data_IF_659630382944
#
_entry.id   IF_659630382944
#
_cell.length_a   1.000
_cell.length_b   1.000
_cell.length_c   1.000
_cell.angle_alpha   90.00
_cell.angle_beta   90.00
_cell.angle_gamma   90.00
#
_symmetry.space_group_name_H-M   'P 1'
#
loop_
_entity.id
_entity.type
_entity.pdbx_description
1 polymer ?
#
# COMPACT_ATOMS: atom_id res chain seq x y z
N UNK A 1 -0.72 -3.48 3.38
CA UNK A 1 -0.98 -4.43 5.38
C UNK A 1 0.39 -4.55 5.31
N UNK A 2 0.86 -4.88 6.65
CA UNK A 2 2.34 -5.14 7.29
C UNK A 2 2.34 -7.26 7.17
N UNK A 3 3.35 -7.26 7.08
CA UNK A 3 3.49 -8.90 7.41
C UNK A 3 3.80 -9.49 8.88
N UNK A 4 3.15 -9.58 9.61
CA UNK A 4 3.81 -10.29 11.38
C UNK A 4 4.35 -11.42 11.21
N UNK A 5 5.44 -10.82 12.17
CA UNK A 5 6.98 -11.99 12.19
C UNK A 5 6.54 -12.12 13.55
N UNK A 6 7.35 -13.49 13.72
CA UNK A 6 7.76 -13.90 15.45
C UNK A 6 9.16 -13.47 15.36
N UNK A 7 9.99 -13.23 16.63
CA UNK A 7 11.24 -13.00 17.13
C UNK A 7 12.48 -13.39 16.13
N UNK A 8 12.08 -15.20 15.57
CA UNK A 8 13.06 -15.52 14.65
C UNK A 8 12.57 -15.23 13.21
N UNK A 9 12.17 -13.91 12.77
CA UNK A 9 12.26 -13.88 11.57
C UNK A 9 10.69 -14.72 10.72
N UNK A 10 10.63 -15.77 10.88
CA UNK A 10 9.13 -16.58 10.56
C UNK A 10 7.65 -15.45 10.73
N UNK A 11 6.53 -16.06 9.55
CA UNK A 11 5.84 -14.90 9.30
C UNK A 11 4.65 -15.46 10.65
N UNK A 12 4.67 -14.66 11.30
CA UNK A 12 3.40 -14.78 12.41
C UNK A 12 1.82 -14.89 12.06
N UNK A 13 1.39 -16.14 11.98
CA UNK A 13 0.32 -16.64 10.98
C UNK A 13 -1.46 -15.60 11.90
N UNK A 14 -0.60 -15.88 13.30
CA UNK A 14 -1.81 -15.60 14.66
C UNK A 14 -2.30 -13.95 14.85
N UNK A 15 -1.01 -13.07 14.55
CA UNK A 15 -1.11 -11.73 14.73
C UNK A 15 -1.62 -11.27 13.07
N UNK A 16 -1.27 -12.06 12.01
CA UNK A 16 -1.45 -11.46 10.65
C UNK A 16 -3.44 -11.83 9.94
N UNK A 17 -3.74 -13.07 10.90
CA UNK A 17 -5.05 -13.14 11.43
C UNK A 17 -5.71 -11.55 11.80
N UNK A 18 -5.16 -11.37 13.01
CA UNK A 18 -5.65 -10.52 13.78
C UNK A 18 -5.44 -9.26 12.99
N UNK A 19 -4.53 -8.71 12.34
CA UNK A 19 -4.84 -7.60 11.87
C UNK A 19 -5.58 -7.39 10.31
N UNK A 20 -5.54 -8.94 9.45
CA UNK A 20 -6.64 -8.87 8.47
C UNK A 20 -8.07 -8.54 9.08
N UNK A 21 -8.29 -9.18 10.48
CA UNK A 21 -9.98 -9.01 10.83
C UNK A 21 -10.34 -7.44 11.57
N UNK A 22 -9.13 -6.74 12.11
CA UNK A 22 -8.69 -5.64 12.07
C UNK A 22 -9.24 -4.38 10.88
N UNK A 23 -8.73 -5.02 9.69
CA UNK A 23 -8.78 -4.23 8.58
C UNK A 23 -9.95 -4.52 8.18
N UNK A 24 -10.82 -5.51 8.25
CA UNK A 24 -12.11 -6.21 7.39
C UNK A 24 -13.32 -4.86 8.74
N UNK A 25 -13.14 -5.33 10.02
CA UNK A 25 -13.90 -4.65 10.70
C UNK A 25 -13.75 -2.82 11.02
N UNK A 26 -12.50 -2.61 10.77
CA UNK A 26 -12.95 -1.07 10.03
C UNK A 26 -13.14 -0.92 8.74
N UNK A 27 -13.76 -1.47 8.27
CA UNK A 27 -14.64 -1.18 6.60
C UNK A 27 -13.57 -0.61 5.99
N UNK A 28 -12.17 -0.75 6.12
CA UNK A 28 -11.37 -0.22 4.53
C UNK A 28 -11.70 -1.23 3.73
N UNK A 29 -11.08 -0.54 2.37
CA UNK A 29 -11.65 -1.29 0.87
C UNK A 29 -10.99 -1.85 0.25
N UNK A 30 -10.06 -2.31 0.73
CA UNK A 30 -9.10 -3.59 0.67
C UNK A 30 -7.64 -3.66 1.00
N UNK A 31 -7.10 -4.65 0.84
CA UNK A 31 -5.79 -5.37 1.30
C UNK A 31 -4.83 -4.96 0.36
N UNK A 32 -3.29 -4.20 0.60
CA UNK A 32 -2.57 -4.50 -0.48
C UNK A 32 -1.39 -5.47 0.21
N UNK A 33 -1.27 -6.09 0.04
CA UNK A 33 -0.29 -7.36 0.33
C UNK A 33 0.84 -7.63 -0.23
N UNK A 34 1.82 -7.51 0.74
CA UNK A 34 3.39 -7.99 -0.09
C UNK A 34 4.12 -6.82 -0.97
N UNK A 35 3.40 -5.80 -0.80
CA UNK A 35 4.28 -4.68 -0.89
C UNK A 35 5.27 -4.00 -0.32
N UNK A 36 5.63 -2.97 -0.49
CA UNK A 36 7.04 -2.33 0.80
C UNK A 36 6.73 -2.14 2.26
N UNK A 37 5.45 -1.82 2.33
CA UNK A 37 4.53 -2.29 3.86
C UNK A 37 5.18 -3.93 4.16
N UNK A 38 4.30 -4.43 3.63
CA UNK A 38 4.42 -5.71 4.18
C UNK A 38 5.59 -6.88 3.64
N UNK A 39 7.03 -5.72 3.19
CA UNK A 39 8.40 -6.10 3.20
C UNK A 39 8.34 -7.35 2.07
N UNK A 40 7.40 -7.42 0.88
CA UNK A 40 7.80 -8.21 0.16
C UNK A 40 8.79 -8.90 -0.07
N UNK A 41 10.17 -7.79 -0.72
CA UNK A 41 11.33 -8.19 -1.37
C UNK A 41 11.84 -9.00 -0.30
N UNK A 42 11.76 -9.12 0.96
CA UNK A 42 12.64 -9.46 1.91
C UNK A 42 12.21 -10.99 2.35
N UNK A 43 11.49 -11.46 1.53
CA UNK A 43 11.45 -12.87 1.40
C UNK A 43 11.44 -13.66 0.08
N UNK A 44 12.02 -14.97 0.42
CA UNK A 44 11.91 -15.66 -0.48
C UNK A 44 10.64 -16.37 -1.34
N UNK A 45 10.60 -16.55 -2.66
CA UNK A 45 9.38 -16.84 -3.37
C UNK A 45 8.72 -17.73 -2.64
N UNK A 46 9.33 -18.39 -2.48
CA UNK A 46 8.40 -19.84 -1.28
C UNK A 46 7.53 -19.44 -0.38
N UNK A 47 8.21 -18.39 0.64
CA UNK A 47 7.66 -17.94 1.87
C UNK A 47 6.61 -16.76 1.20
N UNK A 48 6.57 -16.22 0.36
CA UNK A 48 5.85 -15.05 -0.70
C UNK A 48 4.53 -15.66 -1.20
N UNK A 49 4.28 -16.82 -1.34
CA UNK A 49 3.33 -17.42 -1.90
C UNK A 49 2.58 -18.12 -0.59
N UNK A 50 3.45 -18.51 0.85
CA UNK A 50 2.63 -18.84 1.52
C UNK A 50 2.25 -17.72 2.07
N UNK A 51 2.46 -16.93 2.46
CA UNK A 51 2.10 -15.42 2.72
C UNK A 51 0.67 -15.11 2.39
N UNK A 52 0.50 -14.94 0.87
CA UNK A 52 -0.92 -14.96 0.04
C UNK A 52 -1.92 -16.04 -0.02
N UNK A 53 -1.26 -17.37 0.35
CA UNK A 53 -1.99 -18.52 0.42
C UNK A 53 -2.96 -17.80 1.72
N UNK A 54 -2.05 -17.82 2.69
CA UNK A 54 -2.53 -17.56 4.13
C UNK A 54 -3.70 -16.68 4.57
N UNK A 55 -3.39 -15.41 3.78
CA UNK A 55 -3.61 -14.01 4.02
C UNK A 55 -5.36 -14.27 3.34
N UNK A 56 -4.98 -14.49 1.98
CA UNK A 56 -6.65 -14.94 0.74
C UNK A 56 -7.37 -16.04 1.61
N UNK A 57 -6.93 -17.17 2.41
CA UNK A 57 -7.44 -17.66 2.97
C UNK A 57 -8.06 -17.39 4.51
N UNK A 58 -7.49 -16.60 5.26
CA UNK A 58 -8.08 -15.94 6.45
C UNK A 58 -9.36 -14.57 5.27
N UNK A 59 -8.76 -14.02 4.81
CA UNK A 59 -9.69 -12.75 4.14
C UNK A 59 -11.07 -13.60 3.85
N UNK A 60 -11.24 -14.65 2.70
CA UNK A 60 -12.42 -15.46 2.81
C UNK A 60 -13.35 -14.11 1.71
N UNK A 61 -12.39 -13.53 1.04
CA UNK A 61 -13.61 -12.66 -0.28
C UNK A 61 -14.04 -11.88 0.77
N UNK A 62 -14.02 -11.54 2.30
CA UNK A 62 -15.09 -10.43 2.58
C UNK A 62 -14.22 -9.20 2.27
N UNK A 63 -12.74 -8.94 1.76
CA UNK A 63 -12.44 -7.67 1.42
C UNK A 63 -11.17 -7.96 0.08
N UNK A 64 -11.82 -7.03 -0.82
CA UNK A 64 -10.45 -7.71 -1.95
C UNK A 64 -9.04 -7.48 -1.86
N UNK A 65 -8.31 -8.44 -2.17
CA UNK A 65 -6.74 -8.57 -1.89
C UNK A 65 -6.28 -8.60 -3.13
N UNK A 66 -5.45 -7.24 -3.34
CA UNK A 66 -4.47 -7.38 -4.37
C UNK A 66 -3.18 -7.43 -3.69
N UNK A 67 -2.57 -8.40 -4.35
CA UNK A 67 -1.06 -8.73 -4.32
C UNK A 67 -0.04 -8.74 -5.04
N UNK A 68 1.27 -7.71 -4.39
CA UNK A 68 2.04 -7.20 -5.05
C UNK A 68 3.03 -8.75 -5.46
N UNK A 69 3.31 -8.81 -6.86
CA UNK A 69 4.51 -9.61 -7.35
C UNK A 69 5.77 -9.47 -8.04
N UNK A 70 5.97 -7.74 -7.52
CA UNK A 70 7.14 -8.15 -8.42
C UNK A 70 8.63 -8.44 -7.58
N UNK A 71 9.17 -8.72 -8.57
CA UNK A 71 10.52 -9.02 -8.26
C UNK A 71 11.87 -8.75 -8.63
N UNK A 72 12.92 -9.70 -8.67
CA UNK A 72 14.24 -9.20 -9.09
C UNK A 72 14.19 -9.78 -10.83
N UNK A 73 13.28 -10.79 -11.07
CA UNK A 73 13.17 -11.29 -12.35
C UNK A 73 11.83 -10.90 -13.28
N UNK A 74 11.20 -10.85 -14.00
CA UNK A 74 10.37 -11.13 -14.83
C UNK A 74 9.49 -12.76 -14.49
N UNK A 75 10.37 -13.59 -14.79
CA UNK A 75 9.73 -14.65 -14.54
C UNK A 75 9.41 -15.49 -13.46
N UNK A 76 10.11 -14.85 -11.73
CA UNK A 76 9.33 -15.01 -10.90
C UNK A 76 7.65 -14.23 -10.54
N UNK A 77 8.08 -12.63 -11.03
CA UNK A 77 7.01 -12.18 -11.16
C UNK A 77 5.95 -12.83 -11.87
N UNK A 78 5.96 -13.53 -13.12
CA UNK A 78 5.05 -13.97 -13.29
C UNK A 78 4.75 -15.60 -12.74
N UNK A 79 5.88 -16.34 -12.13
CA UNK A 79 4.91 -17.29 -11.34
C UNK A 79 4.29 -17.19 -10.07
N UNK A 80 4.69 -15.76 -9.23
CA UNK A 80 4.18 -14.97 -8.39
C UNK A 80 2.62 -15.06 -8.79
N UNK A 81 2.59 -14.02 -10.01
CA UNK A 81 1.37 -12.83 -10.22
C UNK A 81 -0.03 -15.19 -10.67
N UNK A 82 0.26 -15.86 -11.17
CA UNK A 82 -0.31 -17.21 -11.48
C UNK A 82 -0.71 -17.77 -10.33
N UNK A 83 -0.09 -17.42 -9.29
CA UNK A 83 0.05 -18.22 -7.59
C UNK A 83 -0.71 -17.57 -7.42
N UNK A 84 -0.60 -15.98 -7.22
CA UNK A 84 -1.70 -15.16 -6.39
C UNK A 84 -2.88 -15.21 -7.13
N UNK A 85 -3.48 -15.25 -8.44
CA UNK A 85 -4.43 -15.71 -9.56
C UNK A 85 -4.99 -17.15 -8.89
N UNK A 86 -4.32 -18.48 -8.37
CA UNK A 86 -4.60 -19.58 -8.79
C UNK A 86 -5.26 -19.52 -7.24
N UNK A 87 -5.10 -18.57 -6.18
CA UNK A 87 -5.16 -19.02 -4.71
C UNK A 87 -6.59 -17.78 -4.46
N UNK A 88 -6.90 -17.32 -5.19
CA UNK A 88 -8.30 -16.38 -5.52
C UNK A 88 -7.81 -14.46 -5.19
N UNK A 89 -6.36 -14.42 -5.71
CA UNK A 89 -6.44 -12.83 -5.35
C UNK A 89 -7.29 -12.12 -6.83
N UNK A 90 -7.98 -10.87 -5.83
CA UNK A 90 -8.67 -10.28 -6.88
C UNK A 90 -8.23 -9.58 -7.93
N UNK A 91 -6.91 -9.03 -7.48
CA UNK A 91 -5.97 -7.98 -8.18
C UNK A 91 -4.11 -8.48 -8.12
N UNK A 92 -3.47 -8.11 -9.11
CA UNK A 92 -2.26 -8.18 -8.61
C UNK A 92 -1.47 -6.91 -9.26
N UNK A 93 -0.36 -6.60 -8.27
CA UNK A 93 0.04 -5.23 -8.77
C UNK A 93 2.00 -5.88 -8.81
N UNK A 94 2.71 -5.03 -9.23
CA UNK A 94 4.02 -5.41 -9.65
C UNK A 94 4.63 -3.75 -9.93
N UNK A 95 5.66 -3.61 -8.85
CA UNK A 95 7.08 -2.34 -9.53
C UNK A 95 7.72 -2.97 -10.95
N UNK A 96 8.15 -1.99 -11.27
CA UNK A 96 8.96 -2.36 -12.33
C UNK A 96 10.51 -3.14 -12.08
N UNK A 97 11.47 -3.33 -13.08
CA UNK A 97 12.66 -3.80 -12.98
C UNK A 97 13.25 -2.96 -11.74
N UNK A 98 13.72 -3.32 -10.66
CA UNK A 98 14.51 -2.78 -9.35
C UNK A 98 16.04 -2.42 -9.27
N UNK A 99 16.86 -3.48 -9.66
CA UNK A 99 18.09 -3.39 -9.66
C UNK A 99 18.74 -3.54 -10.81
N UNK A 100 18.32 -3.95 -11.95
CA UNK A 100 18.97 -3.19 -13.04
C UNK A 100 18.18 -1.68 -13.62
N UNK A 101 19.43 -0.87 -14.35
CA UNK A 101 18.54 0.47 -14.82
C UNK A 101 17.85 -0.32 -16.64
N UNK A 102 16.61 0.25 -16.16
CA UNK A 102 15.67 -0.83 -17.02
C UNK A 102 15.15 0.06 -18.10
N UNK A 103 15.49 -0.12 -19.34
CA UNK A 103 15.01 1.04 -20.46
C UNK A 103 13.26 1.15 -20.46
N UNK A 104 12.75 2.14 -20.98
CA UNK A 104 11.28 2.08 -20.91
C UNK A 104 10.77 0.96 -21.75
N UNK A 105 11.19 0.58 -22.31
CA UNK A 105 10.73 -0.48 -23.17
C UNK A 105 11.08 -2.04 -22.17
N UNK A 106 12.17 -2.03 -21.67
CA UNK A 106 12.12 -3.36 -20.95
C UNK A 106 11.40 -3.30 -19.75
N UNK A 107 11.28 -2.25 -19.19
CA UNK A 107 10.01 -1.80 -18.07
C UNK A 107 8.89 -2.51 -18.38
N UNK A 108 7.96 -2.01 -20.05
CA UNK A 108 6.35 -2.37 -20.60
C UNK A 108 6.83 -3.93 -21.24
N UNK A 109 8.05 -4.27 -21.42
CA UNK A 109 7.98 -6.07 -21.56
C UNK A 109 7.38 -6.72 -20.26
N UNK A 110 8.33 -6.27 -18.91
CA UNK A 110 8.01 -7.07 -18.08
C UNK A 110 6.46 -6.66 -17.67
N UNK A 111 5.88 -5.44 -17.61
CA UNK A 111 4.57 -5.42 -17.02
C UNK A 111 3.63 -6.53 -18.29
N UNK A 112 3.91 -6.50 -20.04
CA UNK A 112 3.31 -7.20 -20.78
C UNK A 112 3.30 -8.78 -20.33
N UNK A 113 4.68 -8.93 -19.73
CA UNK A 113 4.63 -10.55 -19.42
C UNK A 113 3.91 -10.80 -18.34
N UNK A 114 3.42 -9.81 -16.95
CA UNK A 114 3.10 -10.10 -15.89
C UNK A 114 1.51 -10.38 -16.43
N UNK A 115 1.28 -9.08 -16.86
CA UNK A 115 -0.39 -8.99 -17.41
C UNK A 115 -0.76 -10.28 -17.97
N UNK A 116 -0.21 -10.33 -19.53
CA UNK A 116 -0.40 -11.97 -20.07
C UNK A 116 -0.37 -13.01 -19.67
N UNK A 117 0.03 -13.29 -18.36
CA UNK A 117 0.19 -14.59 -17.75
C UNK A 117 -0.98 -15.35 -16.84
N UNK A 118 -1.95 -13.99 -16.35
CA UNK A 118 -2.96 -13.83 -15.90
C UNK A 118 -4.66 -13.61 -16.37
N UNK A 119 -5.61 -13.26 -15.38
CA UNK A 119 -6.49 -12.85 -16.36
C UNK A 119 -7.01 -11.60 -15.49
N UNK A 120 -6.76 -11.86 -14.15
CA UNK A 120 -7.41 -11.04 -12.81
C UNK A 120 -6.45 -9.69 -12.87
N UNK A 121 -7.66 -8.29 -13.03
CA UNK A 121 -6.97 -6.78 -12.51
C UNK A 121 -5.32 -6.99 -12.53
N UNK A 122 -4.77 -6.07 -13.12
CA UNK A 122 -3.09 -5.90 -13.23
C UNK A 122 -3.18 -4.24 -12.90
N UNK A 123 -2.23 -4.22 -11.87
CA UNK A 123 -2.25 -2.55 -11.32
C UNK A 123 0.06 -2.62 -11.13
N UNK A 124 0.56 -2.01 -12.60
CA UNK A 124 1.68 -1.37 -12.15
C UNK A 124 2.11 -0.79 -11.17
N UNK A 125 3.18 -0.91 -10.35
CA UNK A 125 3.57 0.12 -9.37
C UNK A 125 4.42 0.86 -9.70
N UNK A 126 4.51 2.19 -9.98
CA UNK A 126 5.34 3.18 -10.16
C UNK A 126 5.90 3.56 -8.35
N UNK A 127 7.14 4.06 -8.62
CA UNK A 127 8.09 4.41 -7.61
C UNK A 127 8.86 5.18 -7.85
N UNK A 128 8.97 6.53 -6.97
CA UNK A 128 10.03 7.33 -7.29
C UNK A 128 9.77 8.13 -8.63
N UNK A 129 10.46 9.14 -8.97
CA UNK A 129 10.31 10.58 -9.67
C UNK A 129 10.86 9.77 -11.00
N UNK A 130 10.91 9.35 -11.59
CA UNK A 130 10.48 8.81 -13.18
C UNK A 130 9.11 9.62 -13.90
N UNK A 131 8.69 9.90 -14.47
CA UNK A 131 7.51 10.22 -15.05
C UNK A 131 7.21 9.56 -16.13
N UNK A 132 5.99 8.61 -16.30
CA UNK A 132 5.64 7.75 -17.25
C UNK A 132 5.43 8.66 -18.71
N UNK A 133 5.69 8.44 -19.59
CA UNK A 133 5.63 8.90 -20.74
C UNK A 133 4.24 9.19 -21.43
N UNK A 134 3.93 10.13 -22.69
CA UNK A 134 2.24 9.68 -22.73
C UNK A 134 2.65 8.28 -23.73
N UNK A 135 3.84 7.72 -24.45
CA UNK A 135 3.92 6.80 -25.69
C UNK A 135 3.89 5.50 -24.01
N UNK A 136 4.56 5.64 -23.22
CA UNK A 136 4.54 4.45 -22.19
C UNK A 136 2.66 4.10 -21.79
N UNK A 137 2.50 5.21 -21.48
CA UNK A 137 0.54 5.46 -21.17
C UNK A 137 -0.07 4.75 -22.48
N UNK A 138 0.05 5.35 -23.14
CA UNK A 138 -0.74 4.61 -24.38
C UNK A 138 -0.33 2.91 -25.11
N UNK A 139 0.65 2.43 -25.01
CA UNK A 139 0.87 1.02 -24.68
C UNK A 139 0.49 0.23 -23.84
N UNK A 140 0.52 0.91 -22.04
CA UNK A 140 -0.19 0.01 -21.38
C UNK A 140 -1.48 0.47 -21.34
N UNK A 141 -2.45 1.30 -21.74
CA UNK A 141 -3.80 0.85 -22.61
C UNK A 141 -3.92 -0.10 -23.36
N UNK A 142 -3.12 -0.51 -24.11
CA UNK A 142 -3.35 -1.53 -25.04
C UNK A 142 -3.50 -3.09 -24.58
N UNK A 143 -2.93 -3.19 -22.89
CA UNK A 143 -2.73 -4.40 -22.13
C UNK A 143 -4.68 -4.40 -21.64
N UNK A 144 -5.22 -5.45 -22.18
CA UNK A 144 -6.84 -5.69 -21.71
C UNK A 144 -7.30 -5.84 -20.13
N UNK A 145 -5.94 -6.40 -19.29
CA UNK A 145 -6.41 -6.61 -17.73
C UNK A 145 -5.59 -5.64 -16.86
N UNK A 146 -4.93 -4.75 -17.70
CA UNK A 146 -4.34 -3.90 -17.05
C UNK A 146 -5.87 -2.59 -16.43
N UNK A 147 -6.25 -1.94 -15.21
CA UNK A 147 -7.38 -1.29 -15.26
C UNK A 147 -6.58 -0.25 -14.00
N UNK A 148 -5.01 0.05 -13.74
CA UNK A 148 -4.94 0.90 -13.03
C UNK A 148 -3.38 1.50 -12.90
N UNK A 149 -2.81 1.88 -11.79
CA UNK A 149 -1.69 2.39 -11.28
C UNK A 149 -1.69 2.70 -9.86
N UNK A 150 -0.48 2.34 -9.07
CA UNK A 150 -0.61 2.61 -7.87
C UNK A 150 0.93 3.74 -8.09
N UNK A 151 1.02 4.55 -7.38
CA UNK A 151 2.22 5.58 -7.86
C UNK A 151 2.55 5.84 -6.18
N UNK A 152 3.82 5.88 -6.14
CA UNK A 152 4.19 6.86 -4.59
C UNK A 152 5.29 7.97 -5.47
N UNK A 153 4.75 8.73 -5.95
CA UNK A 153 5.26 10.10 -5.85
C UNK A 153 4.99 11.42 -5.24
N UNK A 154 5.98 12.71 -5.28
CA UNK A 154 5.80 13.29 -4.62
C UNK A 154 5.50 14.52 -5.43
N UNK A 155 5.17 14.17 -6.80
CA UNK A 155 4.72 15.22 -7.97
C UNK A 155 3.44 14.75 -8.25
N UNK A 156 2.85 15.66 -7.70
CA UNK A 156 1.35 15.59 -7.98
C UNK A 156 1.06 15.66 -9.99
N UNK A 157 1.29 16.03 -10.20
CA UNK A 157 1.01 16.69 -11.60
C UNK A 157 1.88 14.71 -12.65
N UNK A 158 2.74 14.43 -11.94
CA UNK A 158 2.55 12.48 -12.39
C UNK A 158 0.96 12.27 -12.43
N UNK A 159 0.87 12.71 -11.61
CA UNK A 159 -0.63 11.55 -11.08
C UNK A 159 -1.96 12.79 -12.33
N UNK A 160 -1.76 14.00 -12.34
CA UNK A 160 -3.08 14.77 -13.33
C UNK A 160 -2.54 14.25 -15.01
N UNK A 161 -1.28 14.40 -15.18
CA UNK A 161 -0.65 13.98 -16.23
C UNK A 161 -1.14 12.74 -17.00
N UNK A 162 -1.26 11.05 -15.75
CA UNK A 162 -1.68 10.07 -16.11
C UNK A 162 -3.10 10.03 -16.45
N UNK A 163 -3.44 10.61 -15.26
CA UNK A 163 -5.31 10.83 -15.32
C UNK A 163 -5.77 11.55 -16.43
N UNK A 164 -5.38 12.66 -17.79
CA UNK A 164 -5.16 12.68 -18.28
C UNK A 164 -5.19 12.38 -19.65
N UNK A 165 -3.88 11.66 -19.80
CA UNK A 165 -3.70 10.79 -20.97
C UNK A 165 -4.26 9.33 -20.74
N UNK A 166 -4.41 9.15 -19.86
CA UNK A 166 -5.37 7.83 -19.92
C UNK A 166 -6.82 8.00 -20.37
N UNK A 167 -7.44 9.50 -20.35
CA UNK A 167 -8.74 9.42 -20.52
C UNK A 167 -9.42 9.35 -19.29
N UNK A 168 -9.03 9.18 -18.32
CA UNK A 168 -9.60 9.13 -17.07
C UNK A 168 -10.31 7.51 -16.89
N UNK A 169 -9.88 6.74 -17.76
CA UNK A 169 -9.47 5.12 -17.96
C UNK A 169 -9.47 4.08 -16.71
N UNK A 170 -8.27 4.78 -16.17
CA UNK A 170 -7.70 4.26 -15.16
C UNK A 170 -8.14 4.44 -13.69
N UNK A 171 -7.90 3.25 -13.05
CA UNK A 171 -8.15 3.71 -11.50
C UNK A 171 -6.42 3.97 -10.92
N UNK A 172 -6.30 5.26 -10.43
CA UNK A 172 -5.18 5.52 -9.72
C UNK A 172 -4.99 5.70 -8.17
N UNK A 173 -4.29 4.60 -7.93
CA UNK A 173 -4.02 4.93 -6.13
C UNK A 173 -2.56 5.45 -5.74
N UNK A 174 -3.09 6.42 -5.18
CA UNK A 174 -1.65 7.42 -4.02
C UNK A 174 -0.68 6.31 -3.44
N UNK A 175 0.43 6.47 -3.38
CA UNK A 175 1.39 5.79 -2.15
C UNK A 175 2.03 6.18 -1.59
N UNK A 176 1.79 7.63 -1.70
CA UNK A 176 2.17 8.68 -0.73
C UNK A 176 1.24 9.27 0.39
N UNK A 177 1.13 8.61 1.54
CA UNK A 177 0.51 8.93 2.89
C UNK A 177 0.29 10.39 3.02
N UNK A 178 1.60 10.94 3.37
CA UNK A 178 1.90 12.56 3.46
C UNK A 178 0.72 13.46 2.15
N UNK A 179 0.55 13.01 1.27
CA UNK A 179 -0.41 13.74 -0.22
C UNK A 179 -1.50 13.36 -0.23
N UNK A 180 -2.74 12.45 0.35
CA UNK A 180 -3.56 11.62 0.03
C UNK A 180 -4.47 12.46 -0.01
N UNK A 181 -4.89 13.69 0.01
CA UNK A 181 -5.81 14.81 -0.49
C UNK A 181 -5.33 15.08 -1.56
N UNK A 182 -3.93 15.82 -1.61
CA UNK A 182 -3.59 16.26 -2.90
C UNK A 182 -3.65 15.29 -3.59
N UNK A 183 -3.37 14.26 -3.76
CA UNK A 183 -3.72 13.14 -4.80
C UNK A 183 -5.04 13.08 -5.10
N UNK A 184 -6.05 13.15 -4.02
CA UNK A 184 -7.26 13.06 -4.61
C UNK A 184 -7.96 14.34 -5.17
N UNK A 185 -7.70 15.28 -5.09
CA UNK A 185 -7.58 16.36 -6.05
C UNK A 185 -6.78 15.85 -6.97
N UNK A 186 -5.92 15.82 -7.84
CA UNK A 186 -5.84 15.06 -8.97
C UNK A 186 -6.24 13.59 -9.24
N UNK A 187 -7.28 13.02 -9.21
CA UNK A 187 -8.10 12.10 -9.56
C UNK A 187 -7.68 10.77 -9.23
N UNK A 188 -7.24 10.72 -8.06
CA UNK A 188 -6.95 9.34 -7.36
C UNK A 188 -8.21 8.86 -6.93
N UNK A 189 -8.53 7.39 -7.46
CA UNK A 189 -9.64 6.84 -6.82
C UNK A 189 -9.27 6.16 -5.09
N UNK A 190 -7.95 6.05 -4.73
CA UNK A 190 -8.12 5.53 -3.34
C UNK A 190 -6.24 5.93 -3.37
N UNK A 191 -5.87 5.49 -2.14
CA UNK A 191 -4.52 5.45 -1.69
C UNK A 191 -4.41 4.18 -0.86
N UNK A 192 -2.78 3.65 -0.86
CA UNK A 192 -2.49 2.72 -0.47
C UNK A 192 -0.66 2.80 0.00
N UNK A 193 -0.72 2.69 1.46
CA UNK A 193 -0.11 3.38 2.02
C UNK A 193 0.10 2.62 3.68
N UNK A 194 1.68 2.92 4.09
CA UNK A 194 1.82 2.19 5.31
C UNK A 194 1.06 2.54 6.85
N UNK A 195 0.43 3.73 6.58
CA UNK A 195 0.27 4.47 7.49
C UNK A 195 -1.49 3.81 7.86
N UNK A 196 -1.94 3.77 6.86
CA UNK A 196 -3.45 3.13 7.06
C UNK A 196 -3.25 1.87 7.52
N UNK A 197 -2.48 1.24 7.90
CA UNK A 197 -2.58 0.18 8.70
C UNK A 197 -2.75 0.77 10.11
N UNK A 198 -2.72 1.47 10.88
CA UNK A 198 -2.97 2.15 12.07
C UNK A 198 -3.91 3.16 11.89
N UNK A 199 -4.19 4.22 10.67
CA UNK A 199 -4.88 5.18 11.08
C UNK A 199 -5.51 5.35 9.76
N UNK A 200 -6.20 4.19 9.39
CA UNK A 200 -7.07 3.75 7.93
C UNK A 200 -8.80 4.56 7.81
N UNK A 201 -9.07 4.45 9.26
CA UNK A 201 -10.76 4.77 9.38
C UNK A 201 -10.50 6.18 9.18
N UNK A 202 -9.10 7.24 10.22
CA UNK A 202 -9.48 8.29 10.28
C UNK A 202 -8.92 8.88 8.97
N UNK A 203 -8.00 8.22 7.84
CA UNK A 203 -7.87 8.75 7.07
C UNK A 203 -8.57 8.40 5.80
N UNK A 204 -9.71 7.37 5.87
CA UNK A 204 -10.78 7.08 5.21
C UNK A 204 -11.92 8.58 4.93
N UNK A 205 -12.14 8.58 6.53
CA UNK A 205 -13.04 9.78 6.76
C UNK A 205 -12.37 11.48 5.73
N UNK A 206 -11.57 11.30 6.87
CA UNK A 206 -10.54 12.80 6.44
C UNK A 206 -10.95 13.21 4.34
N UNK A 207 -10.65 12.14 4.00
CA UNK A 207 -10.73 12.07 2.52
C UNK A 207 -11.70 11.82 1.79
N UNK A 208 -12.48 11.34 2.38
CA UNK A 208 -13.86 11.25 2.05
C UNK A 208 -14.61 12.96 2.30
N UNK A 209 -14.70 13.42 3.16
CA UNK A 209 -15.31 14.78 3.67
C UNK A 209 -14.36 15.59 3.00
N UNK A 210 -12.41 15.38 2.71
CA UNK A 210 -12.59 16.53 1.37
C UNK A 210 -13.07 16.56 0.45
N UNK A 211 -13.02 14.94 0.05
CA UNK A 211 -14.14 15.17 -1.51
C UNK A 211 -15.42 15.63 -1.38
N UNK A 212 -15.93 15.50 -0.48
CA UNK A 212 -17.45 16.08 -0.07
C UNK A 212 -17.47 17.73 0.13
N UNK A 213 -16.17 18.71 -0.06
CA UNK A 213 -16.07 20.07 0.51
C UNK A 213 -15.46 20.33 1.56
N UNK A 214 -15.45 19.56 2.38
CA UNK A 214 -15.01 19.82 3.72
C UNK A 214 -13.58 19.90 3.95
N UNK A 215 -12.85 21.37 2.89
CA UNK A 215 -11.55 21.49 2.90
C UNK A 215 -10.65 21.91 4.16
N UNK A 216 -11.17 22.97 4.86
CA UNK A 216 -10.68 23.28 6.02
C UNK A 216 -10.23 22.47 7.01
N UNK A 217 -11.37 21.24 7.08
CA UNK A 217 -10.92 20.48 8.21
C UNK A 217 -10.39 19.21 7.34
N UNK A 218 -10.13 18.78 6.32
CA UNK A 218 -9.14 18.00 5.66
C UNK A 218 -7.74 18.88 5.92
N UNK A 219 -7.35 20.11 5.64
CA UNK A 219 -6.22 20.79 5.73
C UNK A 219 -5.63 20.89 7.06
N UNK A 220 -6.58 21.28 8.05
CA UNK A 220 -6.03 20.68 9.37
C UNK A 220 -5.50 19.40 9.74
N UNK A 221 -6.39 18.40 9.08
CA UNK A 221 -6.08 17.07 9.44
C UNK A 221 -4.09 16.82 8.20
N UNK A 222 -4.06 17.18 7.38
CA UNK A 222 -3.13 16.50 6.52
C UNK A 222 -1.71 17.19 6.96
N UNK A 223 -2.01 18.77 7.71
CA UNK A 223 -0.92 19.29 8.08
C UNK A 223 -0.10 18.50 9.49
N UNK A 224 -1.07 17.99 10.81
CA UNK A 224 -1.14 17.61 11.20
C UNK A 224 -0.79 15.95 11.58
N UNK A 225 -0.84 15.37 10.10
CA UNK A 225 -0.49 14.34 9.72
C UNK A 225 1.11 13.95 9.42
N UNK A 226 1.29 15.18 8.11
CA UNK A 226 2.26 15.54 7.48
C UNK A 226 3.67 15.51 8.61
N UNK A 227 3.30 16.25 9.87
CA UNK A 227 3.84 16.84 11.21
C UNK A 227 4.48 14.99 11.87
N UNK A 228 3.84 14.47 11.86
CA UNK A 228 3.34 12.92 12.35
C UNK A 228 4.07 12.09 11.51
N UNK A 229 4.75 12.55 10.30
CA UNK A 229 5.23 11.33 9.19
C UNK A 229 6.21 12.08 9.58
N UNK A 230 6.43 13.48 9.72
CA UNK A 230 8.28 13.64 9.18
C UNK A 230 9.23 13.37 10.80
N UNK A 231 8.13 13.36 11.78
CA UNK A 231 8.95 13.28 13.42
C UNK A 231 9.23 11.39 13.44
N UNK A 232 8.35 10.65 12.37
CA UNK A 232 8.50 8.92 12.62
C UNK A 232 9.41 8.20 11.28
N UNK A 233 9.54 9.26 10.28
CA UNK A 233 10.08 8.88 9.42
C UNK A 233 11.57 7.79 9.47
N UNK A 234 12.31 8.42 10.78
CA UNK A 234 13.80 7.85 11.09
C UNK A 234 13.44 6.59 11.91
N UNK A 235 12.60 6.34 12.74
CA UNK A 235 11.79 5.26 13.27
C UNK A 235 10.96 4.71 13.38
N UNK A 236 10.25 4.54 12.09
CA UNK A 236 9.01 3.93 11.06
C UNK A 236 8.96 3.18 11.63
N UNK A 237 9.49 1.90 11.61
CA UNK A 237 9.00 0.40 11.51
C UNK A 237 8.48 0.17 13.32
N UNK A 238 9.46 1.02 13.95
CA UNK A 238 8.88 1.16 15.80
C UNK A 238 8.06 2.07 15.83
N UNK A 239 7.71 2.71 15.37
CA UNK A 239 6.64 3.52 15.34
C UNK A 239 5.74 2.67 15.45
N UNK A 240 5.57 1.79 14.14
CA UNK A 240 4.39 1.33 13.45
C UNK A 240 4.42 0.14 14.39
N UNK A 241 5.27 -0.75 14.72
CA UNK A 241 5.40 -1.73 15.81
C UNK A 241 4.68 -1.69 17.42
N UNK A 242 4.92 -0.69 17.81
CA UNK A 242 4.69 0.08 19.35
C UNK A 242 3.26 0.86 19.39
N UNK A 243 2.96 1.14 17.80
CA UNK A 243 1.89 1.79 17.60
C UNK A 243 0.56 0.37 17.38
N UNK A 244 0.50 -0.13 16.75
CA UNK A 244 -0.07 -1.57 16.74
C UNK A 244 -0.27 -2.55 17.79
N UNK A 245 0.49 -2.46 18.40
CA UNK A 245 0.62 -3.00 19.76
C UNK A 245 0.05 -2.31 21.12
N UNK A 246 0.11 -1.28 21.46
CA UNK A 246 -0.70 -0.61 22.13
C UNK A 246 -2.25 0.03 21.86
N UNK A 247 -1.84 0.47 20.71
CA UNK A 247 -3.55 0.32 20.06
C UNK A 247 -4.59 -0.45 19.50
N UNK A 248 -3.55 -1.85 19.36
CA UNK A 248 -4.57 -2.63 18.72
C UNK A 248 -3.93 -3.95 19.50
N UNK A 249 -3.68 -4.12 20.21
CA UNK A 249 -3.24 -5.19 20.77
C UNK A 249 -1.99 -6.27 19.89
N UNK A 250 -1.91 -5.91 18.62
CA UNK A 250 -1.53 -6.52 17.56
C UNK A 250 0.24 -6.39 17.49
N UNK A 251 1.03 -7.56 17.32
CA UNK A 251 2.62 -7.48 17.53
C UNK A 251 2.84 -7.83 16.02
N UNK A 252 3.16 -6.46 14.63
CA UNK A 252 3.53 -6.78 14.14
C UNK A 252 4.93 -7.46 14.02
N UNK A 253 5.95 -7.59 14.80
CA UNK A 253 7.00 -8.05 14.90
C UNK A 253 8.07 -7.25 14.41
N UNK A 254 9.64 -7.43 14.33
CA UNK A 254 10.52 -6.53 13.77
C UNK A 254 10.78 -6.23 12.25
N UNK A 255 10.94 -5.37 11.87
CA UNK A 255 11.08 -4.76 10.22
C UNK A 255 12.22 -6.34 10.06
N UNK A 256 12.41 -6.37 8.94
CA UNK A 256 12.98 -7.20 8.12
C UNK A 256 14.82 -6.27 7.84
N UNK A 257 15.95 -7.10 8.63
CA UNK A 257 17.06 -6.28 7.98
C UNK A 257 16.58 -6.47 6.00
N UNK A 258 17.63 -5.45 5.98
CA UNK A 258 18.05 -4.10 6.14
C UNK A 258 17.13 -3.13 6.58
N UNK A 259 16.06 -3.36 6.71
CA UNK A 259 14.66 -1.96 6.98
C UNK A 259 14.65 -1.86 8.48
N UNK A 260 15.56 -1.87 9.13
CA UNK A 260 15.87 -1.91 10.92
C UNK A 260 15.97 -0.79 11.51
N UNK A 261 15.35 0.27 11.70
CA UNK A 261 15.08 1.29 12.24
C UNK A 261 15.33 1.70 13.24
N UNK A 262 16.15 2.77 14.05
CA UNK A 262 16.73 3.28 15.66
C UNK A 262 14.83 3.40 16.34
N UNK A 263 15.34 2.36 17.67
CA UNK A 263 14.23 2.70 18.63
C UNK A 263 13.82 4.04 18.64
N UNK A 264 12.64 4.31 18.80
CA UNK A 264 11.64 5.11 19.36
C UNK A 264 11.76 6.16 20.71
N UNK A 265 12.20 6.75 20.80
CA UNK A 265 12.32 7.58 22.10
C UNK A 265 11.16 7.78 22.99
N UNK A 266 10.29 7.97 22.06
CA UNK A 266 8.99 8.41 23.06
C UNK A 266 8.92 7.36 23.70
N UNK A 267 7.73 7.73 25.19
CA UNK A 267 7.00 6.93 26.02
C UNK A 267 6.07 6.60 25.22
N UNK A 268 5.14 5.53 25.64
CA UNK A 268 4.12 4.71 25.49
C UNK A 268 2.73 5.54 25.60
N UNK A 269 2.83 6.51 26.59
CA UNK A 269 2.10 7.71 26.72
C UNK A 269 1.87 8.92 26.20
N UNK A 270 3.44 9.17 25.58
CA UNK A 270 3.33 10.51 24.60
C UNK A 270 2.78 9.64 22.87
N UNK A 271 3.53 8.27 22.78
CA UNK A 271 3.23 7.87 21.23
C UNK A 271 1.56 7.66 21.49
N UNK A 272 0.70 6.97 22.42
CA UNK A 272 -0.78 6.97 22.55
C UNK A 272 -1.29 8.74 22.23
N UNK A 273 -0.93 9.33 22.72
CA UNK A 273 -1.60 11.01 22.67
C UNK A 273 -0.97 11.40 21.19
N UNK A 274 -0.08 10.89 20.98
CA UNK A 274 0.01 10.97 18.73
C UNK A 274 -1.18 10.26 18.25
N UNK A 275 -1.28 9.24 18.40
CA UNK A 275 -1.89 8.39 17.57
C UNK A 275 -3.38 9.08 17.81
N UNK A 276 -4.16 9.34 19.42
CA UNK A 276 -5.09 10.19 19.57
C UNK A 276 -5.72 11.55 19.01
N UNK A 277 -4.32 11.98 19.18
CA UNK A 277 -4.38 13.36 18.27
C UNK A 277 -4.86 13.41 16.92
N UNK A 278 -4.29 11.90 15.88
CA UNK A 278 -4.70 11.99 14.43
C UNK A 278 -6.16 11.48 14.86
N UNK A 279 -6.43 10.45 15.30
CA UNK A 279 -7.67 10.30 15.21
C UNK A 279 -8.74 10.71 15.84
N UNK A 280 -8.37 11.82 16.70
CA UNK A 280 -9.75 12.91 16.98
C UNK A 280 -10.01 13.57 15.80
N UNK A 281 -9.66 13.36 14.69
CA UNK A 281 -10.52 13.97 14.08
C UNK A 281 -11.79 13.28 12.92
N UNK A 282 -12.22 11.95 13.49
CA UNK A 282 -12.91 11.38 13.72
C UNK A 282 -14.40 10.89 14.26
N UNK A 283 -15.51 11.28 12.99
CA UNK A 283 -16.94 11.85 14.13
C UNK A 283 -16.96 11.33 15.66
N UNK A 284 -16.93 11.81 16.60
CA UNK A 284 -17.75 10.88 18.15
C UNK A 284 -18.95 10.28 17.54
N UNK A 285 -18.55 9.31 17.73
CA UNK A 285 -19.80 8.09 17.91
C UNK A 285 -20.50 8.80 19.03
N UNK A 286 -21.89 9.33 18.87
CA UNK A 286 -22.54 10.02 19.85
C UNK A 286 -23.01 8.32 20.85
N UNK A 287 -22.95 8.47 22.14
CA UNK A 287 -23.00 7.26 22.86
C UNK A 287 -24.55 6.56 22.72
#
# INVERSE_FOLDING_TARGET
MFTPVNDDGTVNLTEMEKLIELIITQKLDGIYLLGSTGQGFLYAEAERKRIAEAALSITQKRIPVMVHVGALSTDESVRLARHAEEHGADAVSSVGPIYYAASPAMGMAHYRSIAASISVPFFPYQIGNAPMTEEMIRELLEIPNLKGLKLTTLNMLDIASIRISSGGRWTLFSGADELMCHAALCGTAGAIGSTYNLFGPVCKHVRQAFLNGETAMAMAFMLEFQQLILEILPCIWTFFRRGMQLRYGIDIGKAKAPLMTPELAWSDEYLMERIRRVESYLPQLNP
#
